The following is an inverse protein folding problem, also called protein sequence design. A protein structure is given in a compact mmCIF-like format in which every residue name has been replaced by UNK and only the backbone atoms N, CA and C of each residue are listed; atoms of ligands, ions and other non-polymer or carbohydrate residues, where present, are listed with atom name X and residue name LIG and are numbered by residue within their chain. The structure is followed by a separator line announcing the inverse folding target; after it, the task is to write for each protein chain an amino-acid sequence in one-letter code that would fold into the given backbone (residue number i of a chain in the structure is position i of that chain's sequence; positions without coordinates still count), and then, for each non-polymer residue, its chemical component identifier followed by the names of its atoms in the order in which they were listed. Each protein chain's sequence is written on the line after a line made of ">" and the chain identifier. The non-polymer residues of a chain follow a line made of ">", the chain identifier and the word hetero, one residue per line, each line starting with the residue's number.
data_IF_767060619433
#
_entry.id   IF_767060619433
#
_cell.length_a   1.000
_cell.length_b   1.000
_cell.length_c   1.000
_cell.angle_alpha   90.00
_cell.angle_beta   90.00
_cell.angle_gamma   90.00
#
_symmetry.space_group_name_H-M   'P 1'
#
loop_
_entity.id
_entity.type
_entity.pdbx_description
1 polymer ?
#
# COMPACT_ATOMS: atom_id res chain seq x y z
N UNK A 1 -54.18 -19.56 87.77
CA UNK A 1 -55.54 -19.08 86.69
C UNK A 1 -55.07 -17.60 86.52
N UNK A 2 -53.94 -17.46 85.76
CA UNK A 2 -53.87 -17.27 84.04
C UNK A 2 -55.07 -16.56 83.34
N UNK A 3 -54.70 -15.42 82.91
CA UNK A 3 -54.53 -15.07 81.35
C UNK A 3 -53.86 -13.84 81.57
N UNK A 4 -52.18 -13.91 80.56
CA UNK A 4 -51.96 -14.13 79.54
C UNK A 4 -52.40 -13.12 78.22
N UNK A 5 -51.69 -12.48 78.12
CA UNK A 5 -51.08 -11.59 76.66
C UNK A 5 -51.75 -10.75 76.10
N UNK A 6 -51.01 -9.58 76.10
CA UNK A 6 -50.91 -8.40 75.00
C UNK A 6 -51.72 -9.40 73.75
N UNK A 7 -52.64 -8.43 73.12
CA UNK A 7 -52.66 -8.93 71.40
C UNK A 7 -54.04 -7.49 71.53
N UNK A 8 -53.37 -6.35 70.89
CA UNK A 8 -54.06 -4.81 70.46
C UNK A 8 -53.94 -5.38 68.69
N UNK A 9 -54.43 -5.83 68.01
CA UNK A 9 -54.20 -6.43 66.51
C UNK A 9 -55.09 -4.97 65.73
N UNK A 10 -54.66 -4.54 64.71
CA UNK A 10 -55.36 -3.37 63.55
C UNK A 10 -55.08 -2.53 63.60
N UNK A 11 -54.74 -1.34 62.98
CA UNK A 11 -54.84 -1.48 61.54
C UNK A 11 -54.04 -0.33 60.90
N UNK A 12 -53.21 -0.31 59.09
CA UNK A 12 -52.53 0.11 58.56
C UNK A 12 -51.04 0.33 58.44
N UNK A 13 -50.69 0.26 57.41
CA UNK A 13 -50.13 0.39 56.54
C UNK A 13 -49.45 1.81 56.42
N UNK A 14 -48.25 1.67 56.37
CA UNK A 14 -47.28 2.14 55.68
C UNK A 14 -45.94 2.34 55.94
N UNK A 15 -44.49 1.28 55.99
CA UNK A 15 -43.50 2.41 55.80
C UNK A 15 -42.52 1.15 54.57
N UNK A 16 -42.02 1.28 53.65
CA UNK A 16 -40.83 1.59 52.53
C UNK A 16 -39.77 -0.14 53.31
N UNK A 17 -40.47 -1.33 52.42
CA UNK A 17 -39.16 -1.96 52.20
C UNK A 17 -38.05 -0.95 51.56
N UNK A 18 -36.96 -0.68 52.12
CA UNK A 18 -36.22 0.09 52.11
C UNK A 18 -35.97 -0.81 50.77
N UNK A 19 -35.63 -0.97 49.66
CA UNK A 19 -34.86 -1.00 48.79
C UNK A 19 -33.56 -1.17 48.84
N UNK A 20 -32.73 -1.93 49.44
CA UNK A 20 -31.12 -1.38 49.31
C UNK A 20 -31.06 -1.26 48.22
N UNK A 21 -31.06 -0.03 47.45
CA UNK A 21 -30.56 0.70 46.19
C UNK A 21 -28.97 0.29 46.65
N UNK A 22 -28.34 -0.82 45.84
CA UNK A 22 -27.19 -1.05 45.46
C UNK A 22 -26.97 0.04 45.20
N UNK A 23 -26.13 0.62 45.35
CA UNK A 23 -25.73 2.23 44.78
C UNK A 23 -24.45 1.39 43.78
N UNK A 24 -24.52 1.17 42.48
CA UNK A 24 -23.80 1.08 41.75
C UNK A 24 -22.42 1.93 41.83
N UNK A 25 -21.76 1.56 42.70
CA UNK A 25 -20.30 2.32 43.01
C UNK A 25 -19.45 2.73 41.64
N UNK A 26 -19.40 3.41 40.90
CA UNK A 26 -18.82 3.76 39.76
C UNK A 26 -17.37 3.40 40.14
N UNK A 27 -16.55 2.51 39.33
CA UNK A 27 -15.50 1.93 39.33
C UNK A 27 -14.50 3.10 39.04
N UNK A 28 -14.22 4.16 39.97
CA UNK A 28 -13.36 4.94 39.23
C UNK A 28 -12.11 4.24 39.20
N UNK A 29 -12.22 4.97 37.38
CA UNK A 29 -10.49 4.02 37.19
C UNK A 29 -9.21 4.05 37.92
N UNK A 30 -8.54 2.90 38.53
CA UNK A 30 -7.36 2.94 39.35
C UNK A 30 -6.46 3.73 39.16
N UNK A 31 -5.26 4.37 39.60
CA UNK A 31 -4.16 5.11 39.02
C UNK A 31 -3.44 4.71 38.03
N UNK A 32 -3.44 3.06 38.61
CA UNK A 32 -2.22 2.04 37.60
C UNK A 32 -3.08 1.79 36.12
N UNK A 33 -4.69 1.72 36.32
CA UNK A 33 -5.18 1.21 34.71
C UNK A 33 -5.00 2.87 33.68
N UNK A 34 -4.95 3.46 34.76
CA UNK A 34 -5.04 5.00 33.67
C UNK A 34 -3.63 4.88 33.01
N UNK A 35 -2.73 4.90 33.80
CA UNK A 35 -0.66 4.73 33.28
C UNK A 35 -0.66 3.83 31.98
N UNK A 36 -1.85 2.38 32.56
CA UNK A 36 -1.04 1.19 31.21
C UNK A 36 -2.03 1.76 30.55
N UNK A 37 -3.45 2.42 30.40
CA UNK A 37 -4.10 2.87 28.91
C UNK A 37 -3.26 4.13 28.46
N UNK A 38 -2.46 4.63 28.94
CA UNK A 38 -1.42 6.37 28.83
C UNK A 38 -0.53 5.77 27.95
N UNK A 39 0.25 4.28 28.02
CA UNK A 39 1.22 3.82 27.90
C UNK A 39 0.25 2.82 26.71
N UNK A 40 -0.37 2.43 26.70
CA UNK A 40 -0.92 1.47 25.20
C UNK A 40 -0.96 3.17 24.03
N UNK A 41 -1.98 3.53 24.51
CA UNK A 41 -1.79 4.53 23.70
C UNK A 41 -0.79 5.59 23.04
N UNK A 42 -0.12 5.67 24.05
CA UNK A 42 1.62 5.50 23.55
C UNK A 42 2.17 5.05 22.14
N UNK A 43 1.86 3.77 22.82
CA UNK A 43 2.50 2.75 21.96
C UNK A 43 1.80 2.42 20.69
N UNK A 44 0.62 2.62 21.05
CA UNK A 44 -0.33 3.07 19.75
C UNK A 44 -0.35 3.69 19.08
N UNK A 45 -0.15 5.14 19.25
CA UNK A 45 0.64 5.89 18.09
C UNK A 45 1.90 5.92 17.83
N UNK A 46 2.99 5.28 17.82
CA UNK A 46 4.03 5.30 17.72
C UNK A 46 3.68 4.03 16.64
N UNK A 47 3.18 3.02 16.62
CA UNK A 47 3.08 2.32 15.64
C UNK A 47 2.23 2.61 14.32
N UNK A 48 1.18 3.50 14.82
CA UNK A 48 0.52 3.97 13.29
C UNK A 48 1.54 5.11 12.36
N UNK A 49 1.92 5.67 13.14
CA UNK A 49 3.23 6.74 13.02
C UNK A 49 4.53 5.75 12.17
N UNK A 50 4.90 4.90 12.51
CA UNK A 50 5.88 3.70 11.57
C UNK A 50 4.92 2.91 10.37
N UNK A 51 3.89 2.51 10.73
CA UNK A 51 3.16 2.50 9.63
C UNK A 51 2.65 3.09 8.53
N UNK A 52 2.78 4.39 8.48
CA UNK A 52 2.36 5.50 7.70
C UNK A 52 3.59 5.78 7.54
N UNK A 53 4.39 6.41 7.48
CA UNK A 53 6.12 6.15 7.54
C UNK A 53 6.54 4.80 6.56
N UNK A 54 6.05 3.59 6.47
CA UNK A 54 6.54 2.87 5.59
C UNK A 54 5.98 2.83 4.94
N UNK A 55 4.23 2.78 4.80
CA UNK A 55 3.09 3.31 3.64
C UNK A 55 3.74 4.26 2.21
N UNK A 56 4.05 5.22 2.95
CA UNK A 56 4.67 6.58 2.24
C UNK A 56 5.40 6.18 1.42
N UNK A 57 6.52 5.60 1.89
CA UNK A 57 8.16 5.08 1.62
C UNK A 57 7.57 4.02 0.60
N UNK A 58 6.65 2.87 0.57
CA UNK A 58 6.89 1.71 0.09
C UNK A 58 5.81 2.51 -1.39
N UNK A 59 4.59 3.40 -1.30
CA UNK A 59 4.05 3.98 -2.35
C UNK A 59 4.69 4.84 -3.38
N UNK A 60 5.77 5.67 -2.73
CA UNK A 60 6.81 6.60 -3.56
C UNK A 60 7.79 5.74 -3.82
N UNK A 61 8.29 4.32 -3.54
CA UNK A 61 8.92 3.42 -4.05
C UNK A 61 8.21 2.64 -5.23
N UNK A 62 6.86 2.53 -5.21
CA UNK A 62 6.34 1.90 -6.29
C UNK A 62 6.45 2.43 -7.47
N UNK A 63 6.02 3.73 -7.39
CA UNK A 63 5.62 5.12 -8.00
C UNK A 63 6.67 5.34 -9.55
N UNK A 64 7.53 4.96 -8.17
CA UNK A 64 9.13 5.55 -9.16
C UNK A 64 9.62 4.10 -9.65
N UNK A 65 8.97 2.64 -9.65
CA UNK A 65 9.21 1.40 -10.30
C UNK A 65 8.64 1.65 -10.83
N UNK A 66 7.04 1.55 -11.20
CA UNK A 66 6.57 1.86 -12.39
C UNK A 66 6.84 3.43 -13.50
N UNK A 67 7.46 4.50 -13.11
CA UNK A 67 7.96 5.06 -13.74
C UNK A 67 9.39 4.95 -14.63
N UNK A 68 9.79 4.31 -13.85
CA UNK A 68 11.37 3.82 -14.05
C UNK A 68 10.91 2.38 -15.40
N UNK A 69 9.89 1.33 -15.23
CA UNK A 69 9.65 0.89 -16.33
C UNK A 69 8.99 1.73 -17.02
N UNK A 70 8.33 2.44 -17.48
CA UNK A 70 8.11 2.93 -18.56
C UNK A 70 8.73 4.27 -19.21
N UNK A 71 10.16 4.82 -18.67
CA UNK A 71 11.48 4.98 -19.21
C UNK A 71 11.92 3.29 -20.07
N UNK A 72 12.22 1.96 -19.32
CA UNK A 72 12.79 1.49 -19.86
C UNK A 72 11.61 0.86 -21.72
N UNK A 73 10.92 0.90 -21.07
CA UNK A 73 9.86 0.77 -22.16
C UNK A 73 9.91 1.49 -23.64
N UNK A 74 10.11 2.55 -23.33
CA UNK A 74 9.81 3.72 -24.17
C UNK A 74 11.68 3.67 -24.77
N UNK A 75 12.58 3.67 -24.02
CA UNK A 75 13.99 3.27 -24.58
C UNK A 75 14.31 2.45 -25.49
N UNK A 76 13.39 0.84 -24.95
CA UNK A 76 13.44 0.23 -25.82
C UNK A 76 12.70 -0.15 -26.90
N UNK A 77 11.66 0.77 -27.22
CA UNK A 77 10.94 0.97 -28.38
C UNK A 77 12.15 1.84 -29.44
N UNK A 78 12.48 2.48 -28.64
CA UNK A 78 13.51 3.46 -29.64
C UNK A 78 15.00 2.60 -30.21
N UNK A 79 15.16 1.87 -29.60
CA UNK A 79 16.38 1.13 -29.59
C UNK A 79 16.07 -0.06 -30.78
N UNK A 80 14.97 -0.53 -30.65
CA UNK A 80 13.97 -1.31 -31.59
C UNK A 80 14.34 -0.28 -33.49
N UNK A 81 13.43 0.44 -33.08
CA UNK A 81 13.66 1.33 -34.12
C UNK A 81 14.89 1.65 -34.89
N UNK A 82 16.14 1.80 -33.82
CA UNK A 82 17.45 2.45 -34.36
C UNK A 82 18.04 0.99 -34.94
N UNK A 83 17.36 -0.17 -34.28
CA UNK A 83 17.94 -1.14 -34.95
C UNK A 83 17.44 -1.34 -36.21
N UNK A 84 16.36 -1.62 -36.38
CA UNK A 84 15.59 -1.58 -38.02
C UNK A 84 16.13 -0.64 -38.66
N UNK A 85 16.46 0.82 -38.70
CA UNK A 85 16.84 1.97 -39.22
C UNK A 85 18.34 1.18 -39.48
N UNK A 86 19.11 0.64 -38.89
CA UNK A 86 20.53 -0.01 -39.64
C UNK A 86 20.79 -0.63 -40.19
N UNK A 87 19.43 -2.08 -39.96
CA UNK A 87 18.74 -2.97 -40.75
C UNK A 87 18.54 -2.42 -42.28
N UNK A 88 17.43 -1.15 -42.04
CA UNK A 88 17.30 -1.12 -43.66
C UNK A 88 18.44 0.02 -44.06
N UNK A 89 19.30 1.05 -43.46
CA UNK A 89 20.80 1.80 -44.35
C UNK A 89 22.09 0.84 -44.32
N UNK A 90 21.90 -0.52 -43.59
CA UNK A 90 22.95 -1.36 -44.16
C UNK A 90 22.94 -2.35 -45.50
N UNK A 91 21.38 -2.55 -45.31
CA UNK A 91 20.79 -3.15 -46.74
C UNK A 91 21.62 -3.17 -48.14
N UNK A 92 22.41 -4.42 -48.54
CA UNK A 92 23.08 -4.18 -49.59
C UNK A 92 22.44 -3.62 -51.09
N UNK A 93 21.49 -3.90 -51.03
CA UNK A 93 20.45 -3.46 -52.53
C UNK A 93 20.74 -1.85 -52.01
N UNK A 94 20.02 -0.89 -51.10
CA UNK A 94 20.17 0.30 -50.75
C UNK A 94 21.49 1.16 -50.74
N UNK A 95 22.56 0.37 -50.73
CA UNK A 95 24.09 0.75 -50.53
C UNK A 95 24.43 0.81 -52.29
N UNK A 96 23.87 -0.84 -52.84
CA UNK A 96 24.25 -0.37 -54.39
C UNK A 96 23.20 0.91 -55.36
N UNK A 97 22.40 0.99 -54.71
CA UNK A 97 21.57 1.59 -55.58
C UNK A 97 21.99 3.50 -55.19
N UNK A 98 22.53 3.63 -54.20
CA UNK A 98 23.45 4.55 -54.08
C UNK A 98 24.86 4.95 -55.16
N UNK A 99 25.32 3.88 -54.50
CA UNK A 99 26.85 3.51 -55.04
C UNK A 99 26.50 3.77 -56.65
N UNK A 100 25.35 2.93 -57.36
CA UNK A 100 25.42 3.19 -58.78
C UNK A 100 24.32 4.41 -59.39
N UNK A 101 23.45 4.90 -58.39
CA UNK A 101 22.51 5.73 -59.14
C UNK A 101 23.14 7.22 -58.80
N UNK A 102 23.67 7.46 -57.12
CA UNK A 102 23.71 8.67 -57.04
C UNK A 102 25.67 8.88 -57.24
N UNK A 103 26.35 8.06 -57.26
CA UNK A 103 27.87 8.03 -56.85
C UNK A 103 28.47 7.83 -58.35
N UNK A 104 27.84 7.11 -59.31
CA UNK A 104 28.44 6.97 -60.29
C UNK A 104 29.21 5.36 -60.55
N UNK A 105 29.35 4.58 -59.18
CA UNK A 105 30.10 3.49 -59.57
C UNK A 105 29.61 2.32 -60.04
N UNK A 106 30.69 1.40 -60.73
CA UNK A 106 30.02 -0.10 -61.69
C UNK A 106 30.64 -0.84 -60.73
N UNK A 107 29.73 -2.33 -60.77
CA UNK A 107 30.19 -3.38 -60.27
C UNK A 107 31.35 -4.39 -61.05
N UNK A 108 32.30 -4.82 -60.47
CA UNK A 108 33.23 -5.79 -60.99
C UNK A 108 32.87 -7.11 -60.64
N UNK A 109 32.20 -7.56 -61.52
CA UNK A 109 31.42 -9.27 -61.56
C UNK A 109 32.22 -10.12 -60.88
N UNK A 110 33.82 -9.98 -61.27
CA UNK A 110 35.16 -10.60 -60.82
C UNK A 110 35.23 -10.49 -59.38
N UNK A 111 34.61 -9.51 -58.56
CA UNK A 111 35.08 -9.35 -57.09
C UNK A 111 33.45 -8.93 -56.49
N UNK A 112 32.46 -10.07 -56.71
CA UNK A 112 31.60 -9.87 -56.25
C UNK A 112 31.03 -11.17 -55.47
N UNK A 113 30.61 -10.93 -53.55
CA UNK A 113 30.76 -12.32 -52.72
C UNK A 113 29.70 -12.09 -52.15
N UNK A 114 28.81 -13.67 -52.57
CA UNK A 114 27.37 -13.79 -52.04
C UNK A 114 27.84 -13.90 -50.72
N UNK A 115 27.14 -13.27 -49.50
CA UNK A 115 27.01 -13.46 -48.56
C UNK A 115 25.28 -14.04 -48.39
N UNK A 116 25.77 -15.86 -47.71
CA UNK A 116 24.36 -16.14 -47.70
C UNK A 116 24.55 -15.45 -45.78
N UNK A 117 23.16 -15.23 -45.67
CA UNK A 117 22.60 -14.53 -43.79
C UNK A 117 21.86 -15.98 -43.31
#
# INVERSE_FOLDING_TARGET
>A
MSMVARQIQHQQQTDVKTRKVVERRRTKITLGEKIIASAMAVIAFALIGLMLHNYASIYSLNKDVHQLQGTIAEQSQVNEGLSLQVVELSAPDRILDIATGELGMSLDDNKVKVVQN
#
